data_IF_579360260322
#
_entry.id   IF_579360260322
#
_cell.length_a   1.000
_cell.length_b   1.000
_cell.length_c   1.000
_cell.angle_alpha   90.00
_cell.angle_beta   90.00
_cell.angle_gamma   90.00
#
_symmetry.space_group_name_H-M   'P 1'
#
loop_
_entity.id
_entity.type
_entity.pdbx_description
1 polymer ?
#
# COMPACT_ATOMS: atom_id res chain seq x y z
N UNK A 1 4.24 -24.33 10.10
CA UNK A 1 2.76 -24.34 10.21
C UNK A 1 1.54 -23.56 9.19
N UNK A 2 1.35 -23.80 8.51
CA UNK A 2 0.15 -22.49 7.64
C UNK A 2 -0.35 -22.12 8.81
N UNK A 3 -0.23 -20.66 8.68
CA UNK A 3 -1.47 -19.36 10.06
C UNK A 3 -2.64 -19.61 9.73
N UNK A 4 -3.24 -20.45 10.46
CA UNK A 4 -4.94 -20.96 9.87
C UNK A 4 -5.96 -19.67 9.71
N UNK A 5 -5.16 -18.42 10.55
CA UNK A 5 -5.77 -16.97 10.28
C UNK A 5 -5.19 -15.62 10.06
N UNK A 6 -5.58 -15.23 9.04
CA UNK A 6 -4.81 -13.92 8.96
C UNK A 6 -4.85 -12.79 9.86
N UNK A 7 -6.49 -12.87 10.53
CA UNK A 7 -6.54 -11.72 11.01
C UNK A 7 -7.65 -12.32 11.75
N UNK A 8 -7.21 -11.67 13.55
CA UNK A 8 -8.42 -12.19 14.14
C UNK A 8 -9.05 -11.10 15.44
N UNK A 9 -10.48 -10.69 15.78
CA UNK A 9 -10.41 -10.03 16.65
C UNK A 9 -11.45 -10.88 17.96
N UNK A 10 -10.89 -11.08 18.89
CA UNK A 10 -11.76 -11.60 20.36
C UNK A 10 -12.36 -10.71 21.67
N UNK A 11 -13.24 -10.22 21.49
CA UNK A 11 -14.01 -10.01 22.58
C UNK A 11 -13.89 -8.04 22.27
N UNK A 12 -14.29 -7.83 21.19
CA UNK A 12 -14.11 -6.17 20.61
C UNK A 12 -15.15 -5.45 20.89
N UNK A 13 -14.86 -4.40 21.59
CA UNK A 13 -15.62 -3.41 22.29
C UNK A 13 -15.42 -1.75 21.65
N UNK A 14 -16.39 -1.30 20.71
CA UNK A 14 -16.24 -0.23 20.34
C UNK A 14 -16.64 1.07 21.09
N UNK A 15 -16.29 1.91 21.76
CA UNK A 15 -16.93 3.09 21.79
C UNK A 15 -16.99 4.17 20.97
N UNK A 16 -18.31 4.84 21.15
CA UNK A 16 -17.51 6.50 20.56
C UNK A 16 -18.25 7.96 21.51
N UNK A 17 -17.58 8.32 22.75
CA UNK A 17 -18.41 9.57 23.49
C UNK A 17 -19.50 7.76 24.54
N UNK A 18 -20.17 8.07 24.53
CA UNK A 18 -21.55 6.81 25.27
C UNK A 18 -22.13 6.26 24.60
N UNK A 19 -21.73 6.45 22.60
CA UNK A 19 -22.40 4.82 22.06
C UNK A 19 -21.36 3.81 21.82
N UNK A 20 -22.31 2.69 22.09
CA UNK A 20 -21.46 1.28 21.87
C UNK A 20 -22.20 0.89 20.65
N UNK A 21 -20.28 1.01 20.03
CA UNK A 21 -20.85 1.10 18.11
C UNK A 21 -20.23 -0.44 17.82
N UNK A 22 -19.23 -1.09 18.13
CA UNK A 22 -18.82 -2.41 18.23
C UNK A 22 -19.43 -2.81 19.44
N UNK A 23 -20.39 -4.15 19.59
CA UNK A 23 -19.94 -4.98 20.71
C UNK A 23 -19.63 -6.21 20.87
N UNK A 24 -18.85 -6.79 21.30
CA UNK A 24 -18.59 -8.55 22.00
C UNK A 24 -18.55 -9.12 20.76
N UNK A 25 -17.21 -8.05 19.42
CA UNK A 25 -17.25 -9.02 18.43
C UNK A 25 -16.07 -9.82 18.00
N UNK A 26 -16.42 -11.07 18.21
CA UNK A 26 -15.59 -11.89 17.68
C UNK A 26 -15.48 -12.62 16.31
N UNK A 27 -14.08 -12.45 15.38
CA UNK A 27 -14.11 -12.72 13.92
C UNK A 27 -13.04 -12.98 13.85
N UNK A 28 -12.36 -13.92 13.22
CA UNK A 28 -11.42 -14.44 12.30
C UNK A 28 -11.40 -14.80 10.75
N UNK A 29 -10.28 -14.22 10.53
CA UNK A 29 -10.35 -14.22 8.66
C UNK A 29 -9.51 -15.33 8.06
N UNK A 30 -9.99 -16.17 7.26
CA UNK A 30 -9.13 -17.06 6.65
C UNK A 30 -8.13 -16.11 5.69
N UNK A 31 -6.47 -16.65 5.26
CA UNK A 31 -5.63 -16.46 4.60
C UNK A 31 -6.62 -16.69 2.48
N UNK A 32 -6.97 -15.59 1.89
CA UNK A 32 -7.32 -15.56 0.45
C UNK A 32 -9.36 -15.51 0.88
N UNK A 33 -9.68 -15.35 2.16
CA UNK A 33 -10.97 -15.23 1.84
C UNK A 33 -11.80 -13.75 1.55
N UNK A 34 -12.78 -13.81 0.61
CA UNK A 34 -13.34 -12.63 0.40
C UNK A 34 -14.68 -12.55 0.92
N UNK A 35 -14.24 -11.35 1.39
CA UNK A 35 -15.58 -10.65 2.32
C UNK A 35 -16.24 -9.63 2.31
N UNK A 36 -17.32 -9.73 2.08
CA UNK A 36 -17.87 -8.44 2.12
C UNK A 36 -18.67 -7.94 3.94
N UNK A 37 -18.89 -6.94 4.08
CA UNK A 37 -19.12 -6.45 5.58
C UNK A 37 -20.33 -5.80 4.79
N UNK A 38 -21.53 -6.03 5.26
CA UNK A 38 -23.24 -5.23 4.63
C UNK A 38 -23.71 -4.91 6.66
N UNK A 39 -24.75 -3.97 6.30
CA UNK A 39 -25.29 -3.56 7.75
C UNK A 39 -25.98 -2.17 7.27
N UNK A 40 -26.35 -1.81 8.49
CA UNK A 40 -27.21 0.03 8.05
C UNK A 40 -26.36 1.11 8.52
N UNK A 41 -26.33 1.99 8.14
CA UNK A 41 -25.73 3.38 8.36
C UNK A 41 -25.44 3.48 9.82
N UNK A 42 -24.09 3.71 10.49
CA UNK A 42 -23.56 3.50 12.06
C UNK A 42 -23.55 1.98 12.45
N UNK A 43 -23.52 1.38 11.77
CA UNK A 43 -23.72 -0.37 12.36
C UNK A 43 -21.95 -0.71 12.79
N UNK A 44 -20.96 0.09 12.62
CA UNK A 44 -19.71 -0.19 12.91
C UNK A 44 -18.84 -0.62 11.74
N UNK A 45 -19.63 -0.53 10.45
CA UNK A 45 -18.56 -1.25 9.51
C UNK A 45 -17.25 -0.77 9.10
N UNK A 46 -17.56 0.61 8.86
CA UNK A 46 -16.15 1.50 8.57
C UNK A 46 -15.49 1.21 10.22
N UNK A 47 -16.17 1.33 11.15
CA UNK A 47 -15.30 1.29 12.01
C UNK A 47 -14.21 0.22 12.34
N UNK A 48 -14.96 -1.22 12.43
CA UNK A 48 -14.34 -2.58 11.87
C UNK A 48 -13.22 -2.39 10.96
N UNK A 49 -13.33 -1.92 9.68
CA UNK A 49 -12.14 -1.83 8.78
C UNK A 49 -10.94 -1.40 8.84
N UNK A 50 -11.43 0.40 9.68
CA UNK A 50 -10.20 1.41 10.26
C UNK A 50 -9.44 0.57 11.44
N UNK A 51 -10.02 -0.46 12.82
CA UNK A 51 -9.45 -1.26 13.37
C UNK A 51 -8.55 -2.02 12.36
N UNK A 52 -8.89 -2.90 11.71
CA UNK A 52 -8.52 -3.83 11.05
C UNK A 52 -7.38 -2.97 10.15
N UNK A 53 -6.96 -1.98 9.56
CA UNK A 53 -6.39 -1.15 9.12
C UNK A 53 -4.64 -0.44 9.78
N UNK A 54 -5.60 -0.93 11.63
CA UNK A 54 -4.53 -0.88 12.47
C UNK A 54 -4.65 1.24 12.76
N UNK A 55 -5.86 2.04 11.77
CA UNK A 55 -5.99 3.20 11.96
C UNK A 55 -6.61 4.18 13.13
N UNK A 56 -7.72 2.77 13.70
CA UNK A 56 -8.32 2.73 15.07
C UNK A 56 -7.83 2.08 15.82
N UNK A 57 -7.10 2.80 16.75
CA UNK A 57 -6.58 1.67 17.75
C UNK A 57 -7.24 1.80 19.32
N UNK A 58 -8.15 2.72 19.02
CA UNK A 58 -8.87 2.79 20.96
C UNK A 58 -9.88 1.93 20.93
N UNK A 59 -10.02 0.89 20.88
CA UNK A 59 -11.51 0.07 21.42
C UNK A 59 -10.42 -1.42 23.00
N UNK A 60 -11.74 -1.96 23.24
CA UNK A 60 -11.45 -2.90 24.03
C UNK A 60 -11.59 -4.38 23.64
N UNK A 61 -10.60 -5.23 23.99
CA UNK A 61 -10.44 -6.30 23.12
C UNK A 61 -8.93 -6.85 22.67
N UNK A 62 -9.07 -7.77 21.73
CA UNK A 62 -8.02 -8.01 21.16
C UNK A 62 -8.43 -7.54 19.23
N UNK A 63 -7.28 -7.09 18.73
CA UNK A 63 -7.45 -7.50 16.80
C UNK A 63 -6.21 -6.95 16.90
N UNK A 64 -5.79 -8.40 16.15
CA UNK A 64 -4.47 -8.58 15.13
C UNK A 64 -4.01 -9.15 14.11
N UNK A 65 -3.24 -8.53 13.48
CA UNK A 65 -2.49 -9.56 11.99
C UNK A 65 -1.87 -10.32 12.18
N UNK A 66 -1.73 -11.18 11.38
CA UNK A 66 -0.77 -12.55 11.82
C UNK A 66 0.39 -11.89 11.25
N UNK A 67 1.58 -12.87 11.94
CA UNK A 67 3.13 -12.13 11.77
C UNK A 67 3.51 -12.12 10.12
N UNK A 68 3.73 -11.35 9.36
CA UNK A 68 4.40 -11.47 8.31
C UNK A 68 3.03 -11.06 6.75
N UNK A 69 2.34 -10.51 7.21
CA UNK A 69 0.59 -9.87 6.50
C UNK A 69 1.26 -8.52 6.73
N UNK A 70 1.01 -7.87 5.86
CA UNK A 70 0.75 -6.53 5.59
C UNK A 70 -0.95 -6.01 5.24
N UNK A 71 -1.37 -4.71 5.75
CA UNK A 71 -2.80 -4.58 5.37
C UNK A 71 -2.25 -3.12 4.18
N UNK A 72 -2.84 -3.62 3.18
CA UNK A 72 -3.66 -2.02 2.71
C UNK A 72 -5.30 -2.28 2.72
N UNK A 73 -4.98 -0.59 3.58
CA UNK A 73 -6.30 0.29 3.28
C UNK A 73 -6.87 1.41 2.54
N UNK A 74 -8.14 1.37 1.63
CA UNK A 74 -8.32 2.27 0.48
C UNK A 74 -9.84 3.20 1.75
N UNK A 75 -9.37 4.08 1.85
CA UNK A 75 -10.17 5.16 2.61
C UNK A 75 -11.42 5.61 1.40
N UNK A 76 -12.91 5.57 1.96
CA UNK A 76 -13.93 5.90 1.33
C UNK A 76 -13.95 7.43 0.70
N UNK A 77 -13.33 7.91 0.96
CA UNK A 77 -12.30 9.24 0.29
C UNK A 77 -11.09 9.48 0.38
N UNK A 78 -10.72 9.45 -0.80
CA UNK A 78 -9.40 9.15 -1.53
C UNK A 78 -8.21 10.31 -1.23
N UNK A 79 -7.03 10.17 -0.77
CA UNK A 79 -6.44 11.41 -0.12
C UNK A 79 -5.49 11.05 -1.65
N UNK A 80 -4.70 11.86 -2.57
CA UNK A 80 -4.55 12.13 -3.49
C UNK A 80 -4.06 13.11 -3.35
N UNK A 81 -2.58 13.43 -3.25
CA UNK A 81 -1.57 14.95 -3.37
C UNK A 81 -1.67 15.84 -4.45
N UNK A 82 -2.95 16.79 -4.39
CA UNK A 82 -3.25 18.13 -5.44
C UNK A 82 -2.05 18.68 -5.58
N UNK A 83 -1.76 18.93 -7.39
CA UNK A 83 -0.96 19.43 -7.47
C UNK A 83 0.31 18.84 -8.63
N UNK A 84 -0.15 16.98 -8.10
CA UNK A 84 0.88 16.34 -8.58
C UNK A 84 -0.32 15.27 -10.17
N UNK A 85 0.38 14.79 -10.71
CA UNK A 85 0.22 14.04 -11.61
C UNK A 85 -0.68 12.40 -11.41
N UNK A 86 -1.41 11.90 -12.06
CA UNK A 86 -1.80 10.59 -11.79
C UNK A 86 -1.07 9.60 -11.14
N UNK A 87 0.28 9.58 -11.92
CA UNK A 87 1.56 8.86 -12.33
C UNK A 87 2.11 9.41 -11.02
N UNK A 88 2.67 10.63 -10.81
CA UNK A 88 3.11 10.93 -9.32
C UNK A 88 2.67 10.76 -8.38
N UNK A 89 0.99 10.44 -8.11
CA UNK A 89 0.52 9.62 -7.00
C UNK A 89 0.56 8.42 -6.95
N UNK A 90 0.84 7.53 -7.82
CA UNK A 90 0.80 5.88 -8.23
C UNK A 90 2.46 5.85 -7.59
N UNK A 91 3.44 6.39 -8.45
CA UNK A 91 4.98 6.66 -7.91
C UNK A 91 5.20 6.46 -6.30
N UNK A 92 4.46 7.31 -5.71
CA UNK A 92 4.35 7.68 -4.09
C UNK A 92 4.37 7.02 -3.51
N UNK A 93 3.54 5.45 -3.63
CA UNK A 93 3.64 4.53 -3.60
C UNK A 93 4.87 3.42 -3.21
N UNK A 94 5.53 3.62 -4.75
CA UNK A 94 6.47 2.89 -5.02
C UNK A 94 8.12 3.46 -4.92
N UNK A 95 8.35 4.76 -3.68
CA UNK A 95 8.98 5.93 -3.52
C UNK A 95 10.56 4.87 -3.41
N UNK A 96 10.47 4.20 -2.34
CA UNK A 96 11.80 3.43 -1.84
C UNK A 96 11.99 1.86 -3.34
N UNK A 97 11.77 2.06 -3.93
CA UNK A 97 12.03 1.06 -5.36
C UNK A 97 12.61 1.90 -6.12
N UNK A 98 12.09 3.18 -6.84
CA UNK A 98 12.07 4.00 -7.69
C UNK A 98 13.94 4.65 -7.15
N UNK A 99 14.24 4.92 -5.89
CA UNK A 99 15.10 5.16 -5.14
C UNK A 99 16.35 4.70 -5.42
N UNK A 100 16.12 3.18 -5.03
CA UNK A 100 16.98 2.05 -5.51
C UNK A 100 17.55 1.65 -7.22
N UNK A 101 16.42 2.29 -7.97
CA UNK A 101 16.53 2.01 -9.46
C UNK A 101 17.10 3.27 -9.64
N UNK A 102 16.86 4.80 -9.16
CA UNK A 102 17.39 5.88 -9.35
C UNK A 102 18.94 5.21 -9.16
N UNK A 103 19.27 5.25 -7.71
CA UNK A 103 20.35 5.03 -7.22
C UNK A 103 21.25 4.10 -8.19
N UNK A 104 20.92 2.68 -8.55
CA UNK A 104 21.85 2.19 -9.43
C UNK A 104 21.72 2.89 -10.55
N UNK A 105 21.40 3.62 -11.30
CA UNK A 105 21.75 4.50 -12.84
C UNK A 105 22.40 5.46 -12.34
N UNK A 106 22.18 5.85 -11.56
CA UNK A 106 22.92 7.28 -11.31
C UNK A 106 24.85 6.60 -10.99
N UNK A 107 24.96 5.55 -10.12
CA UNK A 107 26.10 4.65 -10.20
C UNK A 107 26.68 4.01 -11.55
N UNK A 108 25.73 3.47 -12.60
CA UNK A 108 25.73 3.11 -13.91
C UNK A 108 26.76 4.11 -14.58
N UNK A 109 25.52 5.55 -14.97
CA UNK A 109 26.26 6.61 -15.47
C UNK A 109 27.63 7.35 -15.23
N UNK A 110 27.85 7.21 -13.78
CA UNK A 110 29.14 7.72 -13.60
C UNK A 110 29.99 6.48 -13.87
N UNK A 111 29.95 5.07 -13.63
CA UNK A 111 31.04 4.59 -14.37
C UNK A 111 31.94 4.86 -15.33
N UNK A 112 31.64 5.61 -16.32
CA UNK A 112 32.38 5.74 -17.63
C UNK A 112 33.33 7.02 -17.32
N UNK A 113 33.29 7.67 -15.80
CA UNK A 113 34.80 8.50 -15.50
C UNK A 113 35.24 8.18 -14.57
N UNK A 114 34.95 7.02 -13.84
CA UNK A 114 35.42 6.83 -12.75
C UNK A 114 36.91 5.92 -12.50
N UNK A 115 37.80 6.64 -12.16
CA UNK A 115 39.08 5.47 -11.55
C UNK A 115 38.83 4.00 -10.88
N UNK A 116 40.00 3.30 -11.29
CA UNK A 116 39.95 2.05 -11.00
C UNK A 116 39.46 1.35 -9.36
N UNK A 117 39.74 1.83 -8.95
CA UNK A 117 39.35 1.88 -7.43
C UNK A 117 38.05 2.25 -6.74
N UNK A 118 37.80 3.64 -7.41
CA UNK A 118 36.41 3.86 -7.75
C UNK A 118 35.42 2.75 -8.49
N UNK A 119 35.58 1.97 -9.37
CA UNK A 119 34.91 1.20 -10.34
C UNK A 119 34.86 -0.15 -9.42
N UNK A 120 35.64 -0.74 -9.03
CA UNK A 120 35.24 -1.42 -8.25
C UNK A 120 34.45 -1.17 -6.98
N UNK A 121 34.08 -0.52 -6.02
CA UNK A 121 33.37 -0.16 -5.23
C UNK A 121 31.78 0.08 -6.15
N UNK A 122 32.00 0.80 -6.45
CA UNK A 122 30.93 1.38 -7.87
C UNK A 122 29.79 0.05 -8.00
N UNK A 123 30.73 -1.21 -8.62
CA UNK A 123 30.16 -2.70 -9.07
C UNK A 123 29.60 -3.20 -7.87
N UNK A 124 30.34 -3.15 -6.42
CA UNK A 124 30.31 -4.03 -5.38
C UNK A 124 29.07 -3.65 -4.80
N UNK A 125 28.50 -1.87 -4.96
CA UNK A 125 27.45 -1.42 -4.57
C UNK A 125 26.01 -1.52 -5.05
N UNK A 126 26.45 -1.50 -6.59
CA UNK A 126 25.27 -2.30 -8.07
C UNK A 126 25.17 -3.56 -7.74
N UNK A 127 25.67 -4.58 -7.15
CA UNK A 127 25.79 -5.89 -6.89
C UNK A 127 24.56 -5.93 -5.50
N UNK A 128 24.73 -5.28 -4.60
CA UNK A 128 24.04 -4.78 -3.32
C UNK A 128 22.59 -4.23 -3.84
N UNK A 129 22.54 -3.04 -4.75
CA UNK A 129 21.24 -2.63 -5.17
C UNK A 129 20.26 -3.84 -6.29
N UNK A 130 21.04 -4.42 -6.85
CA UNK A 130 20.33 -5.03 -8.07
C UNK A 130 20.11 -6.43 -6.92
N UNK A 131 20.29 -6.59 -6.30
CA UNK A 131 19.74 -7.98 -5.24
C UNK A 131 18.52 -7.28 -4.56
N UNK A 132 18.75 -5.77 -3.94
CA UNK A 132 17.57 -5.41 -3.69
C UNK A 132 16.33 -4.68 -4.22
N UNK A 133 16.46 -4.76 -5.68
CA UNK A 133 15.71 -4.24 -6.76
C UNK A 133 14.91 -5.53 -7.40
N UNK A 134 16.00 -7.03 -7.24
CA UNK A 134 15.50 -8.37 -7.41
C UNK A 134 14.06 -8.45 -6.10
N UNK A 135 14.65 -8.16 -5.52
CA UNK A 135 14.03 -8.93 -4.10
C UNK A 135 12.52 -8.04 -4.11
N UNK A 136 12.52 -6.57 -4.63
CA UNK A 136 11.32 -6.06 -4.84
C UNK A 136 10.53 -6.01 -5.71
N UNK A 137 10.83 -6.94 -6.92
CA UNK A 137 10.49 -6.67 -7.91
C UNK A 137 10.44 -5.29 -8.99
N UNK A 138 11.72 -4.64 -9.04
CA UNK A 138 11.64 -3.39 -9.09
C UNK A 138 11.73 -3.04 -10.61
N UNK A 139 12.38 -3.55 -11.42
CA UNK A 139 12.85 -4.01 -12.84
C UNK A 139 11.22 -4.12 -13.68
N UNK A 140 10.08 -4.77 -13.35
CA UNK A 140 8.95 -5.04 -13.59
C UNK A 140 7.75 -3.70 -13.14
N UNK A 141 8.35 -2.92 -12.55
CA UNK A 141 7.70 -2.06 -11.54
C UNK A 141 6.87 -1.24 -12.85
N UNK A 142 7.41 -0.36 -13.89
CA UNK A 142 6.78 -0.06 -15.03
C UNK A 142 6.05 -0.70 -15.46
N UNK A 143 5.95 -1.68 -16.36
CA UNK A 143 5.31 -2.86 -16.93
C UNK A 143 3.83 -3.20 -15.80
N UNK A 144 3.72 -3.75 -14.50
CA UNK A 144 3.03 -3.55 -13.64
C UNK A 144 1.93 -2.51 -13.17
N UNK A 145 3.09 -1.44 -13.35
CA UNK A 145 2.02 -0.03 -12.76
C UNK A 145 1.23 -0.20 -14.48
N UNK A 146 2.01 -0.01 -15.60
CA UNK A 146 1.00 -0.09 -16.76
C UNK A 146 -0.18 -0.94 -16.83
N UNK A 147 -0.12 -2.55 -16.60
CA UNK A 147 -1.13 -2.74 -16.55
C UNK A 147 -2.35 -3.19 -15.17
N UNK A 148 -1.93 -2.98 -14.35
CA UNK A 148 -2.83 -2.07 -13.43
C UNK A 148 -3.46 -1.00 -13.73
N UNK A 149 -2.66 0.16 -14.45
CA UNK A 149 -3.34 1.25 -14.85
C UNK A 149 -4.28 0.99 -16.02
N UNK A 150 -3.85 0.15 -16.74
CA UNK A 150 -5.56 -0.65 -17.60
C UNK A 150 -6.54 -1.29 -17.03
N UNK A 151 -6.14 -2.39 -16.48
CA UNK A 151 -7.03 -2.55 -15.47
C UNK A 151 -8.11 -1.84 -14.60
N UNK A 152 -7.71 -0.88 -14.17
CA UNK A 152 -8.42 -0.05 -13.32
C UNK A 152 -8.91 0.87 -13.79
N UNK A 153 -8.45 1.05 -15.43
CA UNK A 153 -8.95 2.28 -16.57
C UNK A 153 -8.42 3.70 -16.10
N UNK A 154 -7.57 3.93 -15.52
CA UNK A 154 -7.21 4.96 -14.64
C UNK A 154 -7.21 6.08 -15.74
N UNK A 155 -7.58 7.36 -15.66
CA UNK A 155 -7.37 8.65 -16.36
C UNK A 155 -5.45 8.58 -16.96
N UNK A 156 -5.14 9.06 -18.12
CA UNK A 156 -3.83 10.03 -18.65
C UNK A 156 -2.80 10.16 -17.21
N UNK A 157 -1.70 9.44 -17.40
CA UNK A 157 -0.66 9.71 -16.46
C UNK A 157 0.20 11.09 -15.89
N UNK A 158 -0.25 12.05 -17.22
CA UNK A 158 0.13 13.23 -17.03
C UNK A 158 -0.80 14.20 -16.67
N UNK A 159 -1.77 13.67 -16.48
CA UNK A 159 -3.09 14.61 -15.79
C UNK A 159 -3.20 14.35 -14.55
N UNK A 160 -3.26 16.49 -14.42
CA UNK A 160 -3.52 16.67 -12.69
C UNK A 160 -4.87 15.70 -12.10
N UNK A 161 -4.55 15.47 -10.58
CA UNK A 161 -5.33 14.90 -10.00
C UNK A 161 -6.36 15.98 -9.42
N UNK A 162 -6.14 16.95 -9.39
CA UNK A 162 -7.49 18.09 -9.15
C UNK A 162 -8.36 17.82 -10.17
N UNK A 163 -8.05 17.88 -11.53
CA UNK A 163 -9.11 17.56 -12.31
C UNK A 163 -9.95 16.52 -12.68
N UNK A 164 -9.95 15.39 -11.81
CA UNK A 164 -10.31 13.90 -11.56
C UNK A 164 -11.82 14.42 -10.69
N UNK A 165 -12.58 13.92 -11.62
CA UNK A 165 -13.96 12.87 -10.86
C UNK A 165 -13.86 12.06 -9.37
N UNK A 166 -14.68 12.14 -8.90
CA UNK A 166 -14.20 11.43 -7.76
C UNK A 166 -14.26 9.68 -7.86
N UNK A 167 -14.68 9.62 -8.75
CA UNK A 167 -14.56 7.76 -9.17
C UNK A 167 -13.36 7.72 -9.89
N UNK A 168 -12.83 8.40 -10.49
CA UNK A 168 -11.10 8.57 -10.79
C UNK A 168 -10.52 8.43 -9.91
N UNK A 169 -10.62 9.67 -8.64
CA UNK A 169 -9.69 9.78 -8.13
C UNK A 169 -9.75 8.06 -7.04
N UNK A 170 -10.70 7.70 -7.18
CA UNK A 170 -10.75 6.26 -6.46
C UNK A 170 -10.40 5.61 -6.88
N UNK A 171 -10.31 5.35 -8.29
CA UNK A 171 -9.07 4.22 -9.15
C UNK A 171 -7.94 4.50 -9.13
N UNK A 172 -7.52 5.62 -9.33
CA UNK A 172 -5.94 5.99 -8.81
C UNK A 172 -5.77 5.53 -7.50
N UNK A 173 -6.39 5.86 -6.69
CA UNK A 173 -5.95 5.39 -4.86
C UNK A 173 -6.01 4.04 -4.59
N UNK A 174 -7.00 3.05 -5.31
CA UNK A 174 -6.82 1.85 -5.42
C UNK A 174 -5.50 1.06 -6.43
N UNK A 175 -4.95 1.90 -7.07
CA UNK A 175 -3.73 1.48 -8.20
C UNK A 175 -2.39 1.39 -7.34
#
# INVERSE_FOLDING_TARGET
>A
MAEKYIFTMLGLNKFYGTRHVLKDINLCFYPGAKIGIVGANGAGKSTVLRIMAGIDKEFRGQAELCRGFRVGFVPQEPQLENGKTVRANIEAAFASTLALIKEYEDISTAMGDMDPDAMDKAMEKMAELQDKIDACGGWELDTRLSVAANALVLPPDDMLVDSLSGGEKRRVALC
#
